data_IF_472036382017
#
_entry.id   IF_472036382017
#
_cell.length_a   1.000
_cell.length_b   1.000
_cell.length_c   1.000
_cell.angle_alpha   90.00
_cell.angle_beta   90.00
_cell.angle_gamma   90.00
#
_symmetry.space_group_name_H-M   'P 1'
#
loop_
_entity.id
_entity.type
_entity.pdbx_description
1 polymer ?
#
# COMPACT_ATOMS: atom_id res chain seq x y z
N UNK A 1 22.75 27.78 -38.82
CA UNK A 1 23.46 26.97 -37.75
C UNK A 1 23.51 27.13 -36.59
N UNK A 2 22.25 26.39 -35.90
CA UNK A 2 22.56 26.38 -34.66
C UNK A 2 23.62 25.77 -34.13
N UNK A 3 25.08 26.46 -32.90
CA UNK A 3 25.92 25.90 -32.23
C UNK A 3 25.58 24.17 -31.53
N UNK A 4 24.42 23.26 -32.07
CA UNK A 4 23.96 22.51 -31.37
C UNK A 4 23.73 21.16 -32.04
N UNK A 5 24.42 21.50 -33.53
CA UNK A 5 24.00 20.23 -34.76
C UNK A 5 25.56 20.02 -35.12
N UNK A 6 26.81 21.33 -34.80
CA UNK A 6 27.91 20.88 -34.53
C UNK A 6 28.61 19.99 -33.93
N UNK A 7 27.82 20.14 -32.40
CA UNK A 7 28.42 19.43 -31.26
C UNK A 7 28.35 17.81 -31.19
N UNK A 8 27.25 17.40 -31.32
CA UNK A 8 26.61 16.10 -31.74
C UNK A 8 28.07 15.20 -32.70
N UNK A 9 28.34 15.45 -33.81
CA UNK A 9 29.17 15.22 -34.53
C UNK A 9 30.79 15.42 -34.06
N UNK A 10 30.46 16.37 -33.33
CA UNK A 10 32.02 16.50 -32.49
C UNK A 10 32.14 15.54 -31.30
N UNK A 11 31.54 15.33 -30.50
CA UNK A 11 31.60 13.87 -29.69
C UNK A 11 31.94 12.83 -30.26
N UNK A 12 30.85 12.53 -31.36
CA UNK A 12 31.14 11.30 -32.15
C UNK A 12 32.36 11.02 -32.63
N UNK A 13 33.07 12.08 -33.17
CA UNK A 13 34.23 11.98 -34.11
C UNK A 13 35.29 12.02 -32.81
N UNK A 14 35.51 12.36 -31.69
CA UNK A 14 36.35 12.53 -30.37
C UNK A 14 36.23 10.73 -30.11
N UNK A 15 35.45 10.35 -29.51
CA UNK A 15 35.30 8.86 -29.35
C UNK A 15 36.07 8.37 -30.79
N UNK A 16 35.79 8.22 -31.30
CA UNK A 16 36.07 7.45 -32.92
C UNK A 16 37.23 7.46 -33.63
N UNK A 17 38.21 8.69 -32.86
CA UNK A 17 39.73 8.99 -33.09
C UNK A 17 40.68 9.61 -32.26
N UNK A 18 40.94 8.66 -31.65
CA UNK A 18 42.27 8.79 -30.42
C UNK A 18 43.21 10.29 -30.75
N UNK A 19 43.80 11.08 -29.73
CA UNK A 19 44.71 12.25 -29.80
C UNK A 19 45.06 12.45 -31.15
N UNK A 20 45.57 11.78 -32.72
CA UNK A 20 45.98 12.12 -33.20
C UNK A 20 45.37 12.66 -34.51
N UNK A 21 44.03 12.52 -34.28
CA UNK A 21 43.02 13.34 -35.52
C UNK A 21 42.84 14.36 -35.11
N UNK A 22 43.20 15.35 -34.13
CA UNK A 22 42.79 16.82 -33.58
C UNK A 22 43.69 17.59 -34.46
N UNK A 23 45.37 17.28 -34.54
CA UNK A 23 46.46 18.13 -35.22
C UNK A 23 45.98 18.45 -36.81
N UNK A 24 45.54 17.72 -37.11
CA UNK A 24 44.73 18.25 -38.77
C UNK A 24 43.69 19.40 -39.18
N UNK A 25 43.35 19.51 -38.04
CA UNK A 25 41.98 20.01 -38.55
C UNK A 25 41.81 21.93 -37.60
N UNK A 26 42.88 22.31 -37.61
CA UNK A 26 43.33 23.24 -36.63
C UNK A 26 42.46 25.07 -37.27
N UNK A 27 42.20 24.84 -38.28
CA UNK A 27 42.01 26.02 -39.57
C UNK A 27 40.13 26.26 -39.35
N UNK A 28 39.41 25.41 -38.52
CA UNK A 28 37.82 25.69 -39.02
C UNK A 28 36.97 25.39 -37.54
N UNK A 29 37.59 25.30 -36.63
CA UNK A 29 37.00 25.34 -35.22
C UNK A 29 37.46 26.38 -34.69
N UNK A 30 36.49 27.67 -34.13
CA UNK A 30 36.83 28.66 -33.93
C UNK A 30 37.15 28.60 -31.93
N UNK A 31 37.92 29.54 -31.11
CA UNK A 31 38.46 29.37 -29.65
C UNK A 31 37.47 28.75 -29.29
N UNK A 32 35.94 29.34 -29.10
CA UNK A 32 34.84 29.05 -27.79
C UNK A 32 34.18 27.75 -28.23
N UNK A 33 34.60 26.87 -29.22
CA UNK A 33 34.47 25.44 -29.52
C UNK A 33 35.45 24.61 -29.04
N UNK A 34 36.60 24.84 -28.68
CA UNK A 34 37.80 23.86 -28.56
C UNK A 34 37.59 23.95 -26.09
N UNK A 35 37.24 25.33 -26.04
CA UNK A 35 36.94 26.12 -25.03
C UNK A 35 35.76 24.58 -23.90
N UNK A 36 34.77 25.10 -24.53
CA UNK A 36 33.60 23.81 -23.82
C UNK A 36 34.29 22.41 -24.41
N UNK A 37 34.39 21.73 -25.72
CA UNK A 37 34.99 20.87 -25.67
C UNK A 37 35.97 20.11 -24.43
N UNK A 38 36.79 21.29 -23.87
CA UNK A 38 37.56 20.44 -22.92
C UNK A 38 36.66 20.55 -21.46
N UNK A 39 35.72 21.69 -20.81
CA UNK A 39 34.84 21.27 -19.68
C UNK A 39 34.77 19.91 -19.51
N UNK A 40 33.63 19.61 -20.73
CA UNK A 40 32.76 18.49 -20.75
C UNK A 40 34.05 17.23 -20.97
N UNK A 41 34.85 16.97 -21.42
CA UNK A 41 36.17 16.38 -21.19
C UNK A 41 36.79 15.61 -19.76
N UNK A 42 36.50 17.01 -19.02
CA UNK A 42 36.89 17.43 -17.74
C UNK A 42 35.72 16.87 -16.52
N UNK A 43 34.45 17.26 -17.26
CA UNK A 43 33.50 16.04 -16.29
C UNK A 43 33.35 15.07 -16.74
N UNK A 44 34.04 14.38 -17.52
CA UNK A 44 33.47 13.25 -18.03
C UNK A 44 34.35 12.47 -16.57
N UNK A 45 35.79 13.30 -16.88
CA UNK A 45 36.91 13.02 -16.64
C UNK A 45 36.70 12.61 -14.67
N UNK A 46 35.89 14.10 -14.31
CA UNK A 46 35.21 14.24 -12.98
C UNK A 46 34.18 12.95 -12.27
N UNK A 47 33.54 12.48 -13.31
CA UNK A 47 32.95 11.28 -13.08
C UNK A 47 33.44 9.66 -13.33
N UNK A 48 34.69 9.66 -13.27
CA UNK A 48 35.14 8.45 -13.67
C UNK A 48 34.90 7.37 -14.22
N UNK A 49 34.08 7.28 -14.73
CA UNK A 49 33.35 6.39 -15.87
C UNK A 49 34.08 5.52 -17.04
N UNK A 50 34.47 4.53 -16.42
CA UNK A 50 34.99 3.82 -17.63
C UNK A 50 34.50 3.68 -18.94
N UNK A 51 34.75 3.38 -19.99
CA UNK A 51 34.15 3.23 -21.24
C UNK A 51 34.03 1.85 -21.17
N UNK A 52 34.50 0.33 -20.45
CA UNK A 52 33.78 -0.16 -20.00
C UNK A 52 32.26 -0.75 -19.51
N UNK A 53 32.76 0.27 -18.16
CA UNK A 53 31.15 0.22 -17.70
C UNK A 53 30.20 1.11 -18.27
N UNK A 54 30.37 1.60 -18.98
CA UNK A 54 28.90 2.41 -19.89
C UNK A 54 28.50 1.54 -20.68
N UNK A 55 29.52 0.68 -21.11
CA UNK A 55 29.35 -0.14 -22.29
C UNK A 55 28.64 -1.47 -21.78
N UNK A 56 28.67 -1.80 -20.11
CA UNK A 56 27.78 -2.83 -19.72
C UNK A 56 26.72 -1.94 -19.28
N UNK A 57 26.71 -1.19 -19.11
CA UNK A 57 25.14 -0.10 -18.46
C UNK A 57 24.11 0.22 -20.04
N UNK A 58 25.07 -0.28 -21.25
CA UNK A 58 24.46 -0.12 -22.10
C UNK A 58 24.11 -1.59 -22.66
N UNK A 59 24.37 -2.63 -22.08
CA UNK A 59 24.17 -3.96 -22.45
C UNK A 59 22.97 -4.63 -21.40
N UNK A 60 22.54 -3.80 -20.25
CA UNK A 60 21.55 -4.01 -19.68
C UNK A 60 20.20 -3.94 -20.76
N UNK A 61 19.96 -3.35 -21.65
CA UNK A 61 19.15 -2.31 -22.40
C UNK A 61 19.55 -3.27 -23.79
N UNK A 62 18.62 -4.77 -24.42
CA UNK A 62 19.07 -4.75 -25.65
C UNK A 62 18.65 -4.71 -26.57
N UNK A 63 17.27 -3.97 -26.26
CA UNK A 63 16.68 -2.89 -27.40
C UNK A 63 17.78 -1.10 -28.01
N UNK A 64 18.54 -1.18 -27.22
CA UNK A 64 19.28 -0.36 -27.47
C UNK A 64 21.28 -1.00 -28.36
N UNK A 65 21.22 -2.24 -27.79
CA UNK A 65 22.09 -2.70 -28.93
C UNK A 65 21.91 -3.12 -30.23
N UNK A 66 20.44 -3.30 -30.45
CA UNK A 66 20.35 -3.55 -31.79
C UNK A 66 20.13 -1.83 -32.78
N UNK A 67 19.98 -1.45 -31.99
CA UNK A 67 19.49 0.29 -32.48
C UNK A 67 21.38 0.53 -32.93
N UNK A 68 22.26 0.43 -32.09
CA UNK A 68 23.61 0.64 -32.45
C UNK A 68 24.41 0.21 -32.81
N UNK A 69 23.92 -1.15 -33.28
CA UNK A 69 24.34 -2.33 -34.28
C UNK A 69 23.78 -1.31 -35.79
N UNK A 70 22.51 -1.04 -35.54
CA UNK A 70 22.50 -0.50 -37.22
C UNK A 70 22.57 0.57 -37.88
N UNK A 71 22.99 1.02 -36.62
CA UNK A 71 24.08 2.72 -36.73
C UNK A 71 25.11 2.71 -37.24
N UNK A 72 25.87 1.64 -36.66
CA UNK A 72 27.04 1.15 -36.94
C UNK A 72 27.51 0.38 -38.30
N UNK A 73 26.31 -0.67 -38.89
CA UNK A 73 26.16 -1.12 -39.63
C UNK A 73 25.61 0.08 -41.27
N UNK A 74 24.57 0.91 -40.60
CA UNK A 74 24.62 2.00 -41.78
C UNK A 74 25.90 3.23 -41.67
N UNK A 75 26.68 3.44 -41.10
CA UNK A 75 27.62 4.57 -41.03
C UNK A 75 28.72 3.58 -42.16
N UNK A 76 28.74 2.29 -41.78
CA UNK A 76 29.72 1.64 -43.05
C UNK A 76 29.85 1.62 -44.51
N UNK A 77 27.77 1.63 -44.90
CA UNK A 77 27.09 1.56 -45.90
C UNK A 77 26.82 2.41 -46.84
N UNK A 78 26.51 3.78 -46.44
CA UNK A 78 26.41 4.56 -47.26
C UNK A 78 26.35 6.16 -46.69
N UNK A 79 26.62 7.17 -47.68
CA UNK A 79 27.26 8.29 -47.26
C UNK A 79 25.64 8.71 -47.15
N UNK A 80 25.46 9.24 -45.74
CA UNK A 80 23.73 9.58 -45.61
C UNK A 80 23.91 11.23 -45.54
N UNK A 81 22.69 11.66 -46.13
CA UNK A 81 22.83 13.72 -46.13
C UNK A 81 22.65 13.85 -44.80
N UNK A 82 23.14 14.51 -44.02
CA UNK A 82 22.77 15.07 -42.49
C UNK A 82 21.07 15.86 -42.26
N UNK A 83 20.51 16.01 -43.37
CA UNK A 83 19.48 16.64 -43.54
C UNK A 83 17.75 15.39 -42.89
N UNK A 84 18.05 14.12 -42.61
CA UNK A 84 17.30 13.53 -42.38
C UNK A 84 16.86 13.35 -41.37
N UNK A 85 18.04 14.01 -40.17
CA UNK A 85 17.69 13.75 -38.45
C UNK A 85 17.22 14.33 -37.81
N UNK A 86 16.39 15.22 -38.33
CA UNK A 86 15.31 16.06 -38.05
C UNK A 86 13.95 15.96 -37.86
N UNK A 87 13.85 14.73 -38.62
CA UNK A 87 12.24 14.42 -39.13
C UNK A 87 11.90 12.81 -39.24
N UNK A 88 13.60 12.14 -38.73
CA UNK A 88 12.88 10.64 -38.93
C UNK A 88 12.66 10.09 -37.38
N UNK A 89 11.96 8.95 -37.54
CA UNK A 89 11.82 7.95 -35.85
C UNK A 89 12.93 6.92 -35.08
N UNK A 90 13.95 7.77 -36.02
CA UNK A 90 15.05 7.46 -35.42
C UNK A 90 16.12 8.87 -34.05
N UNK A 91 15.45 9.54 -33.73
CA UNK A 91 15.78 11.20 -33.60
C UNK A 91 15.79 10.66 -32.00
N UNK A 92 16.78 11.25 -31.08
CA UNK A 92 16.63 11.41 -29.70
C UNK A 92 15.24 11.59 -29.38
N UNK A 93 14.42 12.17 -29.80
CA UNK A 93 13.04 12.82 -29.51
C UNK A 93 12.28 11.92 -29.56
N UNK A 94 12.14 11.62 -30.82
CA UNK A 94 11.59 10.21 -31.06
C UNK A 94 11.33 9.02 -30.16
N UNK A 95 12.69 8.70 -29.82
CA UNK A 95 13.15 7.45 -28.69
C UNK A 95 13.08 7.39 -27.58
N UNK A 96 12.87 8.99 -27.19
CA UNK A 96 12.74 9.01 -25.85
C UNK A 96 10.61 9.25 -25.78
N UNK A 97 10.25 9.45 -26.66
CA UNK A 97 8.56 9.36 -26.91
C UNK A 97 8.20 7.47 -26.81
N UNK A 98 8.96 7.08 -28.03
CA UNK A 98 8.58 5.58 -28.09
C UNK A 98 8.98 4.86 -26.69
N UNK A 99 9.68 4.94 -25.63
CA UNK A 99 10.66 4.85 -24.52
C UNK A 99 9.35 5.03 -23.44
N UNK A 100 8.50 6.05 -23.68
CA UNK A 100 7.60 6.84 -22.82
C UNK A 100 6.62 5.98 -23.24
N UNK A 101 6.30 5.88 -24.32
CA UNK A 101 5.10 4.70 -24.87
C UNK A 101 5.17 3.46 -24.55
N UNK A 102 6.29 3.03 -24.37
CA UNK A 102 6.62 1.45 -23.95
C UNK A 102 6.75 1.39 -22.47
N UNK A 103 6.85 2.66 -21.52
CA UNK A 103 6.50 2.27 -20.27
C UNK A 103 4.97 2.72 -19.65
N UNK A 104 4.45 3.11 -20.58
CA UNK A 104 3.51 3.30 -20.40
C UNK A 104 1.87 2.78 -20.86
N UNK A 105 2.43 1.63 -22.01
CA UNK A 105 1.52 0.53 -22.64
C UNK A 105 2.49 -0.91 -22.33
N UNK A 106 1.56 -1.83 -21.70
CA UNK A 106 1.41 -3.09 -21.46
C UNK A 106 2.27 -4.09 -20.34
N UNK A 107 2.21 -3.52 -19.13
CA UNK A 107 1.18 -3.75 -18.33
C UNK A 107 -0.28 -3.82 -18.42
N UNK A 108 -1.16 -4.69 -18.95
CA UNK A 108 -2.74 -4.47 -19.10
C UNK A 108 -2.83 -4.98 -17.84
N UNK A 109 -2.59 -4.35 -16.44
CA UNK A 109 -3.26 -5.11 -15.16
C UNK A 109 -4.56 -5.42 -15.54
N UNK A 110 -5.01 -7.36 -15.33
CA UNK A 110 -6.50 -7.28 -15.82
C UNK A 110 -7.69 -7.22 -14.73
N UNK A 111 -8.44 -6.07 -15.03
CA UNK A 111 -9.42 -6.19 -14.23
C UNK A 111 -9.93 -7.04 -13.33
N UNK A 112 -9.34 -7.15 -11.83
CA UNK A 112 -10.24 -7.58 -10.97
C UNK A 112 -11.51 -8.29 -10.79
N UNK A 113 -12.45 -7.66 -11.24
CA UNK A 113 -13.86 -8.34 -10.96
C UNK A 113 -14.55 -8.14 -9.96
N UNK A 114 -13.95 -7.41 -9.36
CA UNK A 114 -14.51 -7.17 -7.95
C UNK A 114 -14.52 -8.23 -7.20
N UNK A 115 -14.41 -9.45 -7.34
CA UNK A 115 -14.11 -10.50 -6.40
C UNK A 115 -12.78 -10.65 -5.85
N UNK A 116 -12.86 -11.62 -4.71
CA UNK A 116 -11.52 -11.84 -3.87
C UNK A 116 -11.71 -13.64 -3.54
N UNK A 117 -10.59 -13.95 -3.65
CA UNK A 117 -10.04 -15.45 -3.57
C UNK A 117 -10.28 -15.95 -1.66
N UNK A 118 -11.17 -16.55 -1.48
CA UNK A 118 -11.46 -16.87 -0.05
C UNK A 118 -10.66 -17.50 0.89
N UNK A 119 -10.57 -18.38 2.05
CA UNK A 119 -9.60 -19.12 2.73
C UNK A 119 -10.13 -20.72 2.21
N UNK A 120 -10.79 -20.61 1.94
CA UNK A 120 -11.21 -22.09 1.43
C UNK A 120 -11.31 -22.40 -0.32
N UNK A 121 -10.85 -21.14 -0.80
CA UNK A 121 -10.74 -21.16 -2.09
C UNK A 121 -12.11 -20.69 -3.23
N UNK A 122 -13.53 -20.43 -2.83
CA UNK A 122 -14.33 -20.18 -3.09
C UNK A 122 -13.89 -18.09 -3.38
N UNK A 123 -14.90 -17.84 -4.13
CA UNK A 123 -14.70 -16.68 -4.84
C UNK A 123 -15.84 -16.01 -3.92
N UNK A 124 -15.97 -14.41 -3.44
CA UNK A 124 -16.20 -13.48 -2.45
C UNK A 124 -16.59 -12.37 -3.46
N UNK A 125 -17.78 -12.11 -3.92
CA UNK A 125 -18.08 -10.69 -4.72
C UNK A 125 -17.94 -9.39 -3.77
N UNK A 126 -17.70 -8.56 -3.72
CA UNK A 126 -17.54 -7.19 -3.30
C UNK A 126 -18.48 -6.32 -3.62
N UNK A 127 -18.81 -6.21 -4.67
CA UNK A 127 -19.60 -5.43 -5.64
C UNK A 127 -21.60 -6.37 -5.42
N UNK A 128 -21.68 -7.83 -5.02
CA UNK A 128 -22.36 -8.46 -4.98
C UNK A 128 -22.27 -9.43 -4.14
N UNK A 129 -22.46 -8.90 -2.54
CA UNK A 129 -21.79 -9.57 -1.35
C UNK A 129 -23.20 -10.38 -0.53
N UNK A 130 -24.01 -9.82 -1.24
CA UNK A 130 -25.47 -10.76 -0.11
C UNK A 130 -25.64 -11.98 -1.70
N UNK A 131 -25.34 -12.51 -2.61
CA UNK A 131 -25.08 -13.15 -3.62
C UNK A 131 -23.55 -14.17 -3.15
N UNK A 132 -23.02 -13.58 -2.48
CA UNK A 132 -21.73 -14.54 -2.01
C UNK A 132 -21.89 -15.78 -1.36
N UNK A 133 -21.46 -16.97 -1.32
CA UNK A 133 -21.37 -17.62 -0.23
C UNK A 133 -19.73 -17.85 -0.09
N UNK A 134 -20.41 -17.72 1.75
CA UNK A 134 -19.34 -17.81 2.54
C UNK A 134 -19.74 -18.44 4.24
N UNK A 135 -18.77 -19.11 4.64
CA UNK A 135 -18.79 -19.61 6.39
C UNK A 135 -18.16 -19.24 7.33
N UNK A 136 -18.64 -19.48 8.39
CA UNK A 136 -18.12 -18.75 9.62
C UNK A 136 -16.65 -18.70 9.82
N UNK A 137 -16.08 -20.19 9.08
CA UNK A 137 -14.63 -20.35 9.05
C UNK A 137 -13.60 -19.77 8.23
N UNK A 138 -14.33 -19.18 6.84
CA UNK A 138 -14.00 -17.87 6.43
C UNK A 138 -13.21 -16.91 6.80
N UNK A 139 -14.41 -16.59 7.54
CA UNK A 139 -14.33 -15.21 8.15
C UNK A 139 -13.10 -15.30 9.26
N UNK A 140 -13.55 -16.27 10.09
CA UNK A 140 -12.07 -16.95 11.64
C UNK A 140 -11.08 -16.79 11.26
N UNK A 141 -10.70 -17.96 9.59
CA UNK A 141 -9.47 -17.56 8.99
C UNK A 141 -8.36 -16.35 8.21
N UNK A 142 -9.64 -15.52 8.20
CA UNK A 142 -9.31 -13.99 7.67
C UNK A 142 -8.87 -13.15 8.88
N UNK A 143 -10.04 -12.93 9.77
CA UNK A 143 -9.73 -12.03 10.99
C UNK A 143 -8.56 -12.45 11.79
N UNK A 144 -8.24 -14.14 11.79
CA UNK A 144 -7.08 -14.02 12.97
C UNK A 144 -5.66 -13.84 12.11
N UNK A 145 -5.86 -12.81 10.79
CA UNK A 145 -4.54 -13.14 10.41
C UNK A 145 -4.73 -11.42 9.97
N UNK A 146 -5.45 -10.73 9.69
CA UNK A 146 -5.68 -9.08 9.91
C UNK A 146 -5.64 -8.63 11.48
N UNK A 147 -4.45 -7.81 11.35
CA UNK A 147 -3.39 -7.28 12.63
C UNK A 147 -4.25 -5.53 12.82
N UNK A 148 -5.17 -5.55 14.24
CA UNK A 148 -5.61 -4.12 14.47
C UNK A 148 -4.84 -3.24 14.87
N UNK A 149 -4.49 -2.16 14.30
CA UNK A 149 -3.65 -0.57 14.44
C UNK A 149 -3.32 -0.51 13.37
N UNK A 150 -3.48 -0.89 11.81
CA UNK A 150 -2.51 -1.20 11.09
C UNK A 150 -1.33 -2.01 11.32
N UNK A 151 -0.80 -2.89 12.47
CA UNK A 151 0.38 -3.41 12.66
C UNK A 151 1.05 -3.03 13.50
N UNK A 152 0.95 -1.46 13.88
CA UNK A 152 1.93 -0.86 15.03
C UNK A 152 1.74 -1.41 16.31
N UNK A 153 1.30 -2.64 16.49
CA UNK A 153 1.41 -2.94 18.08
C UNK A 153 2.50 -3.64 18.14
N UNK A 154 2.95 -3.59 19.14
CA UNK A 154 4.42 -4.21 20.06
C UNK A 154 4.23 -5.76 19.43
N UNK A 155 3.18 -6.23 19.67
CA UNK A 155 2.94 -8.04 19.09
C UNK A 155 1.52 -7.77 18.41
N UNK A 156 2.00 -9.21 17.47
CA UNK A 156 0.94 -9.33 16.40
C UNK A 156 -0.38 -9.21 17.28
N UNK A 157 -1.51 -8.66 17.15
CA UNK A 157 -2.75 -8.37 17.57
C UNK A 157 -3.89 -8.39 16.65
N UNK A 158 -4.82 -9.83 16.95
CA UNK A 158 -5.65 -10.07 15.58
C UNK A 158 -6.87 -9.18 15.73
N UNK A 159 -7.85 -9.05 14.57
CA UNK A 159 -9.73 -8.44 14.76
C UNK A 159 -9.84 -10.04 15.35
N UNK A 160 -9.78 -10.98 15.23
CA UNK A 160 -10.28 -12.10 15.63
C UNK A 160 -10.13 -12.31 17.01
N UNK A 161 -9.08 -12.30 17.81
CA UNK A 161 -8.68 -11.83 19.43
C UNK A 161 -9.59 -10.91 19.92
N UNK A 162 -9.88 -9.44 19.41
CA UNK A 162 -10.46 -8.16 19.74
C UNK A 162 -11.70 -9.03 19.84
N UNK A 163 -12.53 -9.31 18.96
CA UNK A 163 -14.14 -9.78 18.46
C UNK A 163 -14.36 -11.05 19.56
N UNK A 164 -13.23 -12.13 19.70
CA UNK A 164 -13.73 -12.68 21.02
C UNK A 164 -13.89 -12.17 21.96
N UNK A 165 -13.00 -11.40 22.50
CA UNK A 165 -12.83 -10.26 23.97
C UNK A 165 -13.98 -9.73 24.09
N UNK A 166 -14.56 -8.66 22.78
CA UNK A 166 -15.68 -8.55 23.15
C UNK A 166 -16.67 -9.06 23.49
N UNK A 167 -16.97 -10.36 23.00
CA UNK A 167 -18.33 -11.19 23.12
C UNK A 167 -18.41 -11.69 24.69
N UNK A 168 -17.34 -11.36 25.34
CA UNK A 168 -17.13 -11.23 26.83
C UNK A 168 -17.76 -9.93 27.72
N UNK A 169 -17.50 -8.81 27.21
CA UNK A 169 -17.73 -7.61 27.62
C UNK A 169 -19.25 -6.92 27.74
N UNK A 170 -19.97 -8.04 27.26
CA UNK A 170 -21.52 -7.42 26.63
C UNK A 170 -22.03 -8.68 27.41
N UNK A 171 -23.55 -8.47 28.29
CA UNK A 171 -24.29 -9.17 28.38
C UNK A 171 -24.73 -10.42 27.80
N UNK A 172 -24.95 -11.41 28.04
CA UNK A 172 -24.88 -12.58 27.09
C UNK A 172 -25.94 -12.64 25.76
N UNK A 173 -26.84 -12.06 25.96
CA UNK A 173 -28.11 -11.87 24.79
C UNK A 173 -27.01 -11.29 23.63
N UNK A 174 -26.21 -10.12 23.80
CA UNK A 174 -25.52 -9.31 23.16
C UNK A 174 -24.45 -10.24 22.60
N UNK A 175 -23.66 -11.16 23.21
CA UNK A 175 -22.44 -11.77 23.23
C UNK A 175 -22.12 -12.40 21.56
N UNK A 176 -23.26 -12.67 20.52
CA UNK A 176 -23.69 -13.01 19.43
C UNK A 176 -23.21 -11.68 18.46
N UNK A 177 -23.69 -10.78 18.98
CA UNK A 177 -23.62 -9.68 17.53
C UNK A 177 -22.31 -8.59 18.19
N UNK A 178 -21.52 -8.49 19.86
CA UNK A 178 -20.42 -8.46 19.64
C UNK A 178 -19.11 -9.12 18.99
N UNK A 179 -19.41 -10.64 19.33
CA UNK A 179 -18.82 -11.60 18.40
C UNK A 179 -18.39 -11.05 16.60
N UNK A 180 -19.51 -10.44 16.14
CA UNK A 180 -19.60 -10.59 14.41
C UNK A 180 -19.28 -8.91 13.99
N UNK A 181 -19.17 -8.13 15.26
CA UNK A 181 -19.41 -6.89 14.94
C UNK A 181 -18.33 -6.40 13.63
N UNK A 182 -17.08 -6.61 13.48
CA UNK A 182 -15.99 -6.68 12.57
C UNK A 182 -16.22 -7.52 11.70
N UNK A 183 -17.57 -8.52 11.41
CA UNK A 183 -16.78 -9.96 10.74
C UNK A 183 -16.93 -9.39 9.26
N UNK A 184 -17.34 -8.04 8.78
CA UNK A 184 -16.99 -7.67 7.38
C UNK A 184 -15.66 -7.20 6.92
N UNK A 185 -14.73 -7.21 8.00
CA UNK A 185 -13.29 -6.97 7.59
C UNK A 185 -12.75 -8.47 7.33
N UNK A 186 -13.39 -9.59 7.47
CA UNK A 186 -12.55 -10.18 6.76
C UNK A 186 -12.83 -10.60 5.07
N UNK A 187 -13.20 -9.47 4.46
CA UNK A 187 -13.72 -9.47 3.00
C UNK A 187 -12.86 -7.58 2.70
N UNK A 188 -13.34 -6.94 3.49
CA UNK A 188 -13.03 -5.31 3.29
C UNK A 188 -11.87 -5.30 4.02
N UNK A 189 -11.20 -5.74 4.89
CA UNK A 189 -9.94 -5.20 6.05
C UNK A 189 -10.18 -4.72 6.79
N UNK A 190 -9.41 -4.09 7.98
CA UNK A 190 -9.64 -3.24 9.41
C UNK A 190 -8.43 -2.23 8.67
N UNK A 191 -9.37 -0.95 8.85
CA UNK A 191 -8.97 0.43 8.28
C UNK A 191 -9.06 1.07 9.65
N UNK A 192 -7.86 2.03 9.61
CA UNK A 192 -7.60 3.00 10.56
C UNK A 192 -8.79 4.30 10.91
N UNK A 193 -10.22 3.87 11.36
CA UNK A 193 -10.70 4.91 12.09
C UNK A 193 -10.87 6.32 11.22
N UNK A 194 -9.63 7.34 11.23
CA UNK A 194 -9.10 8.54 10.53
C UNK A 194 -9.27 7.99 9.01
N UNK A 195 -8.53 7.15 8.81
CA UNK A 195 -9.01 6.74 6.90
C UNK A 195 -10.00 6.12 6.88
N UNK A 196 -10.96 5.59 7.09
CA UNK A 196 -12.14 5.32 6.87
C UNK A 196 -13.02 6.46 6.91
N UNK A 197 -12.94 7.94 7.77
CA UNK A 197 -13.68 8.93 8.04
C UNK A 197 -13.17 9.45 6.51
N UNK A 198 -12.20 9.51 6.01
CA UNK A 198 -11.97 10.07 4.85
C UNK A 198 -12.54 9.35 3.67
N UNK A 199 -12.97 8.39 3.70
CA UNK A 199 -13.24 7.45 2.49
C UNK A 199 -14.94 7.39 2.61
N UNK A 200 -15.60 8.34 2.18
CA UNK A 200 -17.49 8.23 2.34
C UNK A 200 -17.88 6.64 1.45
N UNK A 201 -17.02 6.77 0.07
CA UNK A 201 -17.67 5.50 -0.30
C UNK A 201 -16.99 3.81 0.06
N UNK A 202 -15.97 4.12 0.68
CA UNK A 202 -15.51 2.45 1.51
C UNK A 202 -16.45 2.49 2.64
N UNK A 203 -16.41 3.53 3.38
CA UNK A 203 -18.06 2.87 4.23
C UNK A 203 -19.13 2.45 3.56
N UNK A 204 -19.66 2.89 2.31
CA UNK A 204 -21.04 2.56 1.95
C UNK A 204 -20.79 0.95 1.19
N UNK A 205 -19.69 0.59 0.67
CA UNK A 205 -19.14 -0.79 0.65
C UNK A 205 -18.92 -1.86 1.83
N UNK A 206 -18.32 -1.18 2.82
CA UNK A 206 -18.14 -1.69 4.25
C UNK A 206 -19.44 -1.99 4.74
N UNK A 207 -20.34 -1.08 4.78
CA UNK A 207 -21.85 -1.26 5.52
C UNK A 207 -22.39 -2.02 4.65
N UNK A 208 -22.27 -2.39 3.61
CA UNK A 208 -23.24 -3.23 2.44
C UNK A 208 -22.51 -4.65 2.86
N UNK A 209 -21.48 -4.62 2.84
CA UNK A 209 -20.78 -6.38 3.32
C UNK A 209 -21.31 -6.47 3.89
N UNK A 210 -21.18 -5.68 5.55
CA UNK A 210 -21.62 -5.93 7.04
C UNK A 210 -23.11 -6.45 6.89
N UNK A 211 -23.98 -5.54 6.26
CA UNK A 211 -25.20 -5.93 6.20
C UNK A 211 -25.63 -7.32 5.63
N UNK A 212 -24.82 -7.68 4.61
CA UNK A 212 -24.77 -9.51 3.85
C UNK A 212 -24.28 -10.48 4.93
N UNK A 213 -22.93 -10.03 5.45
CA UNK A 213 -22.45 -10.95 6.78
C UNK A 213 -23.60 -11.25 8.03
N UNK A 214 -24.09 -9.83 8.34
CA UNK A 214 -25.32 -9.87 9.46
C UNK A 214 -26.47 -10.72 8.96
N UNK A 215 -27.25 -10.47 7.70
CA UNK A 215 -28.15 -11.09 7.05
C UNK A 215 -28.05 -12.70 6.82
N UNK A 216 -26.81 -13.08 6.83
CA UNK A 216 -26.11 -14.68 6.49
C UNK A 216 -25.94 -15.19 8.05
N UNK A 217 -25.71 -14.81 9.18
CA UNK A 217 -25.31 -14.70 10.42
C UNK A 217 -26.88 -15.03 11.60
N UNK A 218 -27.91 -13.87 10.56
CA UNK A 218 -29.08 -13.67 11.23
C UNK A 218 -29.10 -12.79 12.82
N UNK A 219 -28.08 -11.90 12.61
CA UNK A 219 -28.12 -10.80 13.31
C UNK A 219 -28.69 -9.76 13.00
N UNK A 220 -29.54 -8.50 13.89
CA UNK A 220 -29.98 -7.40 13.51
C UNK A 220 -29.15 -6.37 12.95
N UNK A 221 -29.46 -5.36 12.18
CA UNK A 221 -28.90 -4.73 10.77
C UNK A 221 -28.57 -3.40 11.69
N UNK A 222 -28.50 -3.28 13.12
CA UNK A 222 -28.26 -2.04 14.33
C UNK A 222 -27.66 -3.04 15.48
N UNK A 223 -26.79 -3.13 15.59
CA UNK A 223 -26.30 -3.70 17.08
C UNK A 223 -26.55 -2.84 18.12
N UNK A 224 -26.92 -3.60 19.01
CA UNK A 224 -27.38 -2.99 20.34
C UNK A 224 -26.22 -2.20 21.12
N UNK A 225 -26.53 -0.90 21.83
CA UNK A 225 -24.96 0.23 21.99
C UNK A 225 -23.88 -0.46 22.89
N UNK A 226 -24.69 -1.56 23.88
CA UNK A 226 -23.39 -1.76 24.42
C UNK A 226 -21.98 -2.53 23.25
N UNK A 227 -22.48 -3.25 22.32
CA UNK A 227 -21.11 -3.70 21.85
C UNK A 227 -20.64 -2.20 21.19
N UNK A 228 -20.90 -1.45 21.16
CA UNK A 228 -19.98 0.11 20.93
C UNK A 228 -19.13 0.20 21.87
N UNK A 229 -19.97 -0.33 23.36
CA UNK A 229 -19.12 0.64 25.02
C UNK A 229 -18.25 -0.33 24.99
N UNK A 230 -18.44 -1.70 24.52
CA UNK A 230 -16.96 -2.41 24.84
C UNK A 230 -16.29 -2.48 23.67
N UNK A 231 -16.24 -2.21 22.67
CA UNK A 231 -15.80 -1.93 21.61
C UNK A 231 -14.74 -1.35 22.12
N UNK A 232 -15.39 0.18 22.47
CA UNK A 232 -14.32 1.60 23.01
C UNK A 232 -13.31 1.29 24.47
N UNK A 233 -14.14 0.25 24.94
CA UNK A 233 -13.29 -0.21 26.43
C UNK A 233 -12.05 -1.20 25.67
N UNK A 234 -12.54 -1.69 24.95
CA UNK A 234 -11.43 -2.89 24.40
C UNK A 234 -9.97 -1.85 23.26
N UNK A 235 -10.38 -1.00 22.49
CA UNK A 235 -9.26 0.14 22.06
C UNK A 235 -8.54 0.55 23.15
N UNK A 236 -9.41 0.56 24.21
CA UNK A 236 -8.71 2.06 25.41
C UNK A 236 -7.38 0.65 26.21
N UNK A 237 -8.00 -0.83 25.96
CA UNK A 237 -7.07 -1.72 26.93
C UNK A 237 -6.24 -2.22 26.00
N UNK A 238 -6.18 -2.12 24.65
CA UNK A 238 -5.32 -2.64 23.77
C UNK A 238 -4.44 -1.78 23.47
N UNK A 239 -4.69 -0.04 23.24
CA UNK A 239 -3.70 0.89 23.45
C UNK A 239 -3.01 0.71 24.15
N UNK A 240 -3.29 1.09 25.45
CA UNK A 240 -2.50 0.08 27.01
C UNK A 240 -1.43 -0.58 26.99
N UNK A 241 -1.89 -1.72 26.47
CA UNK A 241 -1.03 -3.29 26.82
C UNK A 241 -0.65 -3.52 25.21
N UNK A 242 -0.61 -2.81 23.90
CA UNK A 242 -0.01 -3.38 22.78
C UNK A 242 0.61 -2.15 22.17
N UNK A 243 0.71 -0.75 22.58
CA UNK A 243 0.62 -0.04 21.81
C UNK A 243 2.37 0.80 22.78
N UNK A 244 3.39 1.01 21.67
CA UNK A 244 4.45 1.73 22.66
C UNK A 244 3.68 2.71 23.14
N UNK A 245 4.80 3.03 24.65
CA UNK A 245 4.89 3.94 25.35
C UNK A 245 5.46 5.30 25.10
N UNK A 246 5.42 6.21 24.28
CA UNK A 246 5.86 7.02 23.99
C UNK A 246 6.95 7.82 25.30
N UNK A 247 8.31 7.63 24.72
CA UNK A 247 8.89 8.20 26.01
C UNK A 247 8.79 10.12 26.12
N UNK A 248 7.71 10.17 25.50
CA UNK A 248 7.61 11.63 24.91
C UNK A 248 6.13 11.80 24.31
N UNK A 249 5.24 12.42 25.53
CA UNK A 249 3.64 12.41 24.69
C UNK A 249 3.39 13.70 23.97
N UNK A 250 2.68 13.54 23.28
CA UNK A 250 1.89 14.81 22.60
C UNK A 250 0.70 15.18 23.24
N UNK A 251 1.05 16.61 23.49
CA UNK A 251 -0.25 17.67 24.16
C UNK A 251 -1.44 17.92 22.83
N UNK A 252 -1.95 17.24 22.58
CA UNK A 252 -3.15 17.70 21.57
C UNK A 252 -4.35 18.87 21.78
N UNK A 253 -4.04 19.74 21.10
CA UNK A 253 -5.06 20.79 21.02
C UNK A 253 -6.35 20.12 20.04
N UNK A 254 -7.60 20.08 21.53
CA UNK A 254 -9.02 20.01 21.16
C UNK A 254 -9.47 20.93 19.63
N UNK A 255 -9.12 20.74 18.50
CA UNK A 255 -9.97 21.53 17.30
C UNK A 255 -11.50 21.35 17.05
N UNK A 256 -12.10 20.46 17.93
CA UNK A 256 -13.74 20.48 18.43
C UNK A 256 -13.85 18.87 16.93
N UNK A 257 -15.06 18.86 17.21
CA UNK A 257 -15.41 18.12 15.73
C UNK A 257 -15.27 17.46 15.01
N UNK A 258 -14.51 16.53 14.76
CA UNK A 258 -13.61 16.10 13.51
C UNK A 258 -12.44 16.56 12.58
N UNK A 259 -11.67 17.59 13.25
CA UNK A 259 -10.75 17.33 12.78
C UNK A 259 -9.42 16.81 13.88
N UNK A 260 -8.23 16.23 12.82
CA UNK A 260 -7.36 15.71 13.20
C UNK A 260 -6.55 16.63 14.76
N UNK A 261 -6.18 16.12 15.81
CA UNK A 261 -5.90 17.39 16.89
C UNK A 261 -3.99 17.75 16.19
N UNK A 262 -4.23 18.80 16.08
CA UNK A 262 -2.09 18.88 15.98
C UNK A 262 -1.18 18.72 17.10
N UNK A 263 0.29 18.41 17.39
CA UNK A 263 0.81 18.80 18.45
C UNK A 263 1.29 20.02 18.78
N UNK A 264 0.48 20.01 20.01
CA UNK A 264 0.86 21.41 20.00
C UNK A 264 2.48 21.16 20.59
N UNK A 265 2.86 20.16 21.67
CA UNK A 265 4.06 20.23 22.19
C UNK A 265 4.30 18.64 22.84
N UNK A 266 5.51 18.31 22.98
CA UNK A 266 6.33 17.14 23.00
C UNK A 266 6.27 17.25 24.57
N UNK A 267 5.69 16.57 25.68
CA UNK A 267 5.77 16.27 27.12
C UNK A 267 6.26 15.46 27.57
N UNK A 268 6.63 15.14 28.95
CA UNK A 268 7.13 14.18 29.83
C UNK A 268 6.03 13.31 29.65
N UNK A 269 6.15 12.27 29.40
CA UNK A 269 4.97 11.46 29.77
C UNK A 269 4.72 10.27 30.36
N UNK A 270 4.56 10.98 31.78
CA UNK A 270 4.60 10.83 32.94
C UNK A 270 2.92 10.83 33.39
N UNK A 271 2.40 11.75 32.40
CA UNK A 271 0.80 11.59 32.77
C UNK A 271 -0.29 11.27 31.46
N UNK A 272 -0.31 11.63 30.16
CA UNK A 272 -0.94 11.82 29.12
C UNK A 272 -0.71 10.95 27.95
N UNK A 273 -0.92 9.59 28.14
CA UNK A 273 -0.48 8.66 26.94
C UNK A 273 -1.35 8.08 26.36
N UNK A 274 -2.72 8.96 26.72
CA UNK A 274 -4.48 8.12 25.94
C UNK A 274 -5.02 9.08 24.84
N UNK A 275 -4.76 8.20 23.60
CA UNK A 275 -5.29 8.56 22.92
C UNK A 275 -6.90 9.51 22.73
N UNK A 276 -7.07 10.97 22.49
CA UNK A 276 -8.51 11.56 22.58
C UNK A 276 -9.50 10.97 22.88
N UNK A 277 -9.81 10.15 21.80
CA UNK A 277 -10.99 9.13 21.35
C UNK A 277 -11.03 8.38 22.53
N UNK A 278 -10.19 8.15 23.39
CA UNK A 278 -10.60 7.04 24.57
C UNK A 278 -10.39 7.58 25.59
N UNK A 279 -10.03 9.01 25.70
CA UNK A 279 -9.31 9.07 27.46
C UNK A 279 -9.77 9.22 28.22
N UNK A 280 -11.43 9.43 28.33
CA UNK A 280 -12.29 9.13 29.44
C UNK A 280 -12.51 7.83 29.29
N UNK A 281 -11.90 6.96 28.67
CA UNK A 281 -12.57 5.46 28.85
C UNK A 281 -11.42 4.49 29.86
N UNK A 282 -11.98 4.20 30.86
CA UNK A 282 -11.65 3.12 31.62
C UNK A 282 -11.33 1.64 30.81
N UNK A 283 -9.65 1.71 30.45
CA UNK A 283 -9.23 0.28 30.09
C UNK A 283 -9.47 -1.23 31.35
N UNK A 284 -9.75 -2.14 30.59
CA UNK A 284 -9.94 -3.41 31.61
C UNK A 284 -9.11 -3.66 32.59
N UNK A 285 -9.43 -4.27 33.57
CA UNK A 285 -8.22 -4.62 34.67
C UNK A 285 -7.10 -4.97 34.23
N UNK A 286 -7.17 -6.16 33.97
CA UNK A 286 -6.41 -7.34 33.43
C UNK A 286 -6.01 -6.80 32.05
N UNK A 287 -4.40 -7.79 31.42
CA UNK A 287 -3.39 -7.22 30.64
C UNK A 287 -4.14 -8.56 29.50
N UNK A 288 -3.87 -7.84 28.10
CA UNK A 288 -4.31 -8.56 27.33
C UNK A 288 -2.86 -9.88 26.27
N UNK A 289 -3.31 -10.82 26.93
CA UNK A 289 -2.18 -11.76 25.64
C UNK A 289 -2.13 -11.97 24.30
N UNK A 290 -1.86 -11.78 23.35
CA UNK A 290 -1.80 -11.82 22.39
C UNK A 290 -1.61 -12.89 22.17
N UNK A 291 -2.74 -14.11 21.08
CA UNK A 291 -2.40 -14.71 20.50
C UNK A 291 -2.15 -15.19 19.18
N UNK A 292 -1.26 -16.03 18.83
CA UNK A 292 -0.94 -16.64 17.68
C UNK A 292 -2.28 -16.98 16.88
N UNK A 293 -2.23 -16.05 15.52
CA UNK A 293 -3.48 -16.56 14.15
C UNK A 293 -3.92 -17.73 14.53
N UNK A 294 -3.23 -18.96 14.17
CA UNK A 294 -3.75 -20.18 14.53
C UNK A 294 -4.55 -20.42 16.10
N UNK A 295 -4.36 -19.74 17.31
CA UNK A 295 -5.56 -19.77 18.15
C UNK A 295 -6.32 -18.75 18.31
N UNK A 296 -6.34 -17.86 17.75
CA UNK A 296 -7.23 -16.68 17.17
C UNK A 296 -7.94 -16.86 16.43
N UNK A 297 -8.07 -18.14 15.26
CA UNK A 297 -9.11 -18.56 14.88
C UNK A 297 -9.85 -19.56 15.53
N UNK A 298 -8.98 -20.92 16.09
CA UNK A 298 -9.63 -21.16 16.73
C UNK A 298 -10.90 -21.43 17.98
N UNK A 299 -10.71 -20.03 18.51
CA UNK A 299 -10.76 -19.44 19.97
C UNK A 299 -12.04 -19.06 19.55
N UNK A 300 -12.30 -17.61 18.03
CA UNK A 300 -13.11 -17.10 17.39
C UNK A 300 -14.10 -18.41 17.22
N UNK A 301 -13.73 -19.62 16.64
CA UNK A 301 -14.67 -20.49 16.01
C UNK A 301 -15.28 -20.93 17.41
N UNK A 302 -14.70 -21.32 18.32
CA UNK A 302 -15.12 -22.13 19.52
C UNK A 302 -16.35 -21.08 20.35
N UNK A 303 -15.97 -19.73 20.04
CA UNK A 303 -16.71 -18.57 20.67
C UNK A 303 -17.79 -18.89 19.86
N UNK A 304 -17.83 -18.74 18.88
CA UNK A 304 -19.10 -19.02 17.36
C UNK A 304 -20.35 -19.81 18.18
N UNK A 305 -19.49 -21.31 17.91
CA UNK A 305 -20.32 -22.12 18.38
C UNK A 305 -20.95 -22.67 19.33
N UNK A 306 -20.24 -22.27 20.66
CA UNK A 306 -20.84 -21.94 21.79
C UNK A 306 -22.26 -20.92 22.27
N UNK A 307 -21.89 -19.86 21.44
CA UNK A 307 -22.93 -18.94 21.45
C UNK A 307 -24.01 -19.51 20.27
N UNK A 308 -23.61 -19.79 19.38
CA UNK A 308 -24.85 -20.53 18.15
C UNK A 308 -25.72 -21.58 19.04
N UNK A 309 -25.20 -22.16 20.27
CA UNK A 309 -25.67 -23.21 20.76
C UNK A 309 -26.65 -23.14 21.84
N UNK A 310 -26.15 -21.75 22.55
CA UNK A 310 -26.98 -20.85 23.58
C UNK A 310 -28.20 -19.85 23.05
N UNK A 311 -28.26 -19.86 21.80
CA UNK A 311 -29.24 -18.80 21.02
C UNK A 311 -30.21 -20.43 20.69
N UNK A 312 -29.69 -21.34 20.16
CA UNK A 312 -30.62 -22.14 20.04
C UNK A 312 -31.70 -22.42 21.36
N UNK A 313 -30.87 -22.69 22.35
CA UNK A 313 -31.72 -23.42 23.48
C UNK A 313 -32.69 -22.00 24.27
N UNK A 314 -31.98 -20.43 24.05
CA UNK A 314 -32.89 -19.79 23.90
C UNK A 314 -34.58 -19.66 23.21
N UNK A 315 -34.37 -19.92 22.04
CA UNK A 315 -35.05 -19.68 20.82
C UNK A 315 -36.35 -21.12 21.31
N UNK A 316 -36.06 -22.20 21.43
CA UNK A 316 -36.42 -23.53 22.07
C UNK A 316 -37.48 -23.12 23.40
N UNK A 317 -36.88 -22.32 24.40
CA UNK A 317 -37.37 -21.78 25.56
C UNK A 317 -38.57 -21.03 25.24
N UNK A 318 -38.16 -19.84 24.71
CA UNK A 318 -39.38 -18.52 24.56
C UNK A 318 -40.22 -19.48 23.66
N UNK A 319 -40.50 -20.51 22.42
CA UNK A 319 -41.67 -21.30 21.57
C UNK A 319 -42.17 -22.27 22.78
N UNK A 320 -41.73 -22.39 24.11
CA UNK A 320 -42.37 -23.34 25.04
C UNK A 320 -42.78 -22.42 25.71
N UNK A 321 -42.80 -21.27 26.24
CA UNK A 321 -43.83 -20.35 26.75
C UNK A 321 -44.40 -19.69 26.69
#
# INVERSE_FOLDING_TARGET
MSGQSIFAGLVLLCLLGGAAALSRMTWRLGAAAIAAGRRQADELERWQVAWVQYRQWLAEFPELELVLDSLAAEAKGDQLSMSAWDEGPYTVQALRERLRQMRLADVQTPRCGGVIQTAKGHYFDLLAPERSEFDVEVIAAALSKICRFTGHCSAFYSVAQHAVLASYLVPPEHAFEALHHDSAEAFVNDLAKPFKEQLPDYQRFEARVQAAVFDRLGLPRQLHPCVKQADLVLLATEQRDLMPLEKIAVEWQDQGDGQAPTPIRWVDASETHRWWLIRDIKPLAGQIRPWLPKQAEREFLRRHYELLALREVHVQKARAA
#
